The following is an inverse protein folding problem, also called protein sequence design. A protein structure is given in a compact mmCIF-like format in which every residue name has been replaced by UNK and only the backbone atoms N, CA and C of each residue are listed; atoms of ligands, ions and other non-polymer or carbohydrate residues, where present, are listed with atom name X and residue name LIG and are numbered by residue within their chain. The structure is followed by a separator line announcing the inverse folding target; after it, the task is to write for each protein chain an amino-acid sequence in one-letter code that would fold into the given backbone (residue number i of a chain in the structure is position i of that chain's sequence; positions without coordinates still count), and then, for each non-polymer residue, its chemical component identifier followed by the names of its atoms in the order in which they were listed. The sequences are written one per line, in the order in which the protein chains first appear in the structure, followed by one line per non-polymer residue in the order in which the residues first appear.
data_IF_788440890539
#
_entry.id   IF_788440890539
#
_cell.length_a   1.000
_cell.length_b   1.000
_cell.length_c   1.000
_cell.angle_alpha   90.00
_cell.angle_beta   90.00
_cell.angle_gamma   90.00
#
_symmetry.space_group_name_H-M   'P 1'
#
loop_
_entity.id
_entity.type
_entity.pdbx_description
1 polymer ?
#
# COMPACT_ATOMS: atom_id res chain seq x y z
N UNK A 1 12.52 7.36 6.63
CA UNK A 1 13.00 8.02 5.19
C UNK A 1 11.39 6.69 4.81
N UNK A 2 10.89 6.79 3.01
CA UNK A 2 9.82 6.29 3.01
C UNK A 2 10.07 5.28 1.97
N UNK A 3 9.43 3.72 2.38
CA UNK A 3 10.05 2.76 1.16
C UNK A 3 9.44 2.95 -0.10
N UNK A 4 10.55 2.24 -1.15
CA UNK A 4 10.01 2.55 -2.59
C UNK A 4 8.80 1.59 -2.56
N UNK A 5 8.30 1.63 -3.77
CA UNK A 5 7.40 0.81 -4.03
C UNK A 5 7.93 -0.32 -4.40
N UNK A 6 8.74 -0.86 -5.51
CA UNK A 6 9.51 -1.82 -5.75
C UNK A 6 9.78 -3.04 -4.26
N UNK A 7 10.49 -1.58 -3.22
CA UNK A 7 10.88 -2.50 -2.23
C UNK A 7 9.85 -2.50 -1.13
N UNK A 8 8.65 -2.44 -1.33
CA UNK A 8 7.23 -2.91 -0.51
C UNK A 8 6.97 -4.07 -0.99
N UNK A 9 6.61 -4.16 -2.70
CA UNK A 9 6.68 -5.37 -3.25
C UNK A 9 7.40 -6.37 -2.89
N UNK A 10 8.54 -6.20 -2.83
CA UNK A 10 9.54 -7.39 -2.37
C UNK A 10 8.86 -8.15 -1.36
N UNK A 11 8.79 -6.85 0.21
CA UNK A 11 8.78 -7.19 1.38
C UNK A 11 7.63 -9.04 1.46
N UNK A 12 6.12 -7.68 0.75
CA UNK A 12 4.98 -9.02 0.48
C UNK A 12 5.28 -10.36 0.20
N UNK A 13 6.18 -10.07 -1.10
CA UNK A 13 6.62 -11.35 -1.79
C UNK A 13 7.06 -12.36 -0.53
N UNK A 14 8.69 -11.81 0.23
CA UNK A 14 9.03 -12.41 0.62
C UNK A 14 8.62 -13.26 2.17
N UNK A 15 7.15 -12.05 2.37
CA UNK A 15 6.32 -12.78 3.87
C UNK A 15 5.21 -13.78 2.93
N UNK A 16 5.06 -13.87 2.00
CA UNK A 16 3.94 -14.66 1.14
C UNK A 16 2.62 -14.23 1.23
N UNK A 17 2.46 -12.46 1.52
CA UNK A 17 1.48 -11.68 1.53
C UNK A 17 0.96 -11.05 0.41
N UNK A 18 -0.51 -10.84 0.04
CA UNK A 18 -0.94 -10.06 -1.10
C UNK A 18 -1.09 -8.90 -0.54
N UNK A 19 -1.66 -7.60 -1.62
CA UNK A 19 -1.46 -6.59 -1.41
C UNK A 19 -3.29 -6.83 -0.85
N UNK A 20 -3.92 -7.37 -1.46
CA UNK A 20 -5.06 -7.98 -1.46
C UNK A 20 -5.58 -7.91 0.42
N UNK A 21 -4.70 -9.01 0.71
CA UNK A 21 -4.53 -9.85 1.92
C UNK A 21 -4.59 -8.59 3.02
N UNK A 22 -3.54 -7.93 3.25
CA UNK A 22 -3.18 -6.77 3.36
C UNK A 22 -4.01 -4.97 3.77
N UNK A 23 -4.94 -5.19 2.83
CA UNK A 23 -6.10 -4.37 2.58
C UNK A 23 -7.01 -4.57 3.68
N UNK A 24 -7.55 -5.76 3.46
CA UNK A 24 -8.48 -6.63 3.89
C UNK A 24 -8.31 -6.68 5.66
N UNK A 25 -6.62 -6.35 6.30
CA UNK A 25 -6.33 -6.52 7.45
C UNK A 25 -6.62 -5.86 8.34
N UNK A 26 -6.38 -4.76 7.20
CA UNK A 26 -6.68 -3.14 7.45
C UNK A 26 -7.51 -2.39 7.63
N UNK A 27 -8.97 -2.90 6.75
CA UNK A 27 -10.17 -2.51 6.97
C UNK A 27 -10.06 -1.48 5.60
N UNK A 28 -8.88 -1.76 4.57
CA UNK A 28 -8.81 -1.04 2.95
C UNK A 28 -9.66 -1.74 2.15
N UNK A 29 -10.22 -1.22 1.08
CA UNK A 29 -10.61 -2.14 -0.06
C UNK A 29 -9.04 -2.34 -0.90
N UNK A 30 -8.99 -3.58 -1.36
CA UNK A 30 -7.64 -4.02 -2.31
C UNK A 30 -7.38 -3.28 -3.30
N UNK A 31 -8.80 -2.43 -4.31
CA UNK A 31 -8.32 -1.75 -5.02
C UNK A 31 -7.79 -0.44 -5.01
N UNK A 32 -8.32 0.15 -3.72
CA UNK A 32 -7.36 1.38 -3.39
C UNK A 32 -6.28 1.36 -3.07
N UNK A 33 -5.85 0.05 -2.52
CA UNK A 33 -4.44 0.19 -2.44
C UNK A 33 -3.65 -0.37 -3.22
N UNK A 34 -4.29 -0.66 -4.41
CA UNK A 34 -3.41 -0.96 -5.82
C UNK A 34 -3.21 0.10 -6.72
N UNK A 35 -4.46 0.86 -6.36
CA UNK A 35 -4.46 2.33 -6.83
C UNK A 35 -3.06 3.11 -6.14
N UNK A 36 -3.14 3.04 -4.90
CA UNK A 36 -2.12 3.56 -4.25
C UNK A 36 -0.51 3.57 -4.82
N UNK A 37 -0.50 2.04 -4.82
CA UNK A 37 0.57 1.25 -4.88
C UNK A 37 0.83 1.37 -6.14
N UNK A 38 0.43 1.52 -7.11
CA UNK A 38 0.65 1.72 -8.50
C UNK A 38 1.21 2.90 -9.38
N UNK A 39 0.72 3.96 -7.82
CA UNK A 39 0.67 5.44 -8.52
C UNK A 39 -0.56 6.26 -9.47
N UNK A 40 -1.34 5.58 -9.27
CA UNK A 40 -2.36 6.47 -9.55
C UNK A 40 -3.12 7.65 -8.44
N UNK A 41 -3.11 7.20 -7.70
CA UNK A 41 -3.73 8.13 -6.28
C UNK A 41 -2.18 8.79 -5.89
N UNK A 42 -2.18 9.88 -5.67
CA UNK A 42 -0.91 10.07 -5.10
C UNK A 42 -0.64 10.39 -3.66
N UNK A 43 -2.12 10.02 -2.99
CA UNK A 43 -1.84 9.74 -1.24
C UNK A 43 -2.12 10.77 -0.62
N UNK A 44 -2.49 12.31 -1.47
CA UNK A 44 -2.37 13.15 -0.41
C UNK A 44 -3.65 13.27 0.91
N UNK A 45 -4.36 13.10 0.70
CA UNK A 45 -5.53 12.89 1.23
C UNK A 45 -6.49 12.02 1.40
N UNK A 46 -7.45 11.45 2.51
CA UNK A 46 -8.07 10.84 2.25
C UNK A 46 -7.51 9.45 2.73
N UNK A 47 -8.49 8.07 2.23
CA UNK A 47 -7.78 6.55 2.84
C UNK A 47 -6.41 6.48 1.43
N UNK A 48 -6.29 7.13 0.58
CA UNK A 48 -4.65 7.17 0.08
C UNK A 48 -4.02 7.15 0.47
N UNK A 49 -4.16 8.79 0.86
CA UNK A 49 -3.40 9.24 2.35
C UNK A 49 -2.34 7.96 3.11
N UNK A 50 -3.69 7.33 4.26
CA UNK A 50 -4.09 6.41 5.11
C UNK A 50 -3.08 5.38 4.69
N UNK A 51 -3.55 4.73 4.11
CA UNK A 51 -2.75 3.85 3.24
C UNK A 51 -1.51 3.93 2.44
N UNK A 52 -0.89 5.15 2.50
CA UNK A 52 0.54 5.21 2.21
C UNK A 52 1.22 5.17 3.23
N UNK A 53 0.84 5.86 4.21
CA UNK A 53 1.35 6.11 5.76
C UNK A 53 1.60 4.87 5.99
N UNK A 54 0.52 3.77 6.09
CA UNK A 54 0.69 2.79 6.96
C UNK A 54 1.65 1.89 6.13
N UNK A 55 1.73 1.82 4.87
CA UNK A 55 2.45 1.13 3.97
C UNK A 55 4.28 1.80 4.17
N UNK A 56 4.02 2.81 4.81
CA UNK A 56 5.56 3.16 4.67
C UNK A 56 6.22 4.25 3.60
N UNK A 57 5.00 3.90 2.59
CA UNK A 57 5.45 5.15 1.38
C UNK A 57 5.40 6.90 1.99
N UNK A 58 4.90 7.36 2.85
CA UNK A 58 4.97 8.43 3.62
C UNK A 58 5.89 8.44 4.75
#
# INVERSE_FOLDING_TARGET
MAITIEKLKENFAQNGQTLAQWARENGFKPRDVYLVVGGQRKGKYGKGHEIAKKLGLK
#
